data_IF_514985067797
#
_entry.id   IF_514985067797
#
_cell.length_a   1.000
_cell.length_b   1.000
_cell.length_c   1.000
_cell.angle_alpha   90.00
_cell.angle_beta   90.00
_cell.angle_gamma   90.00
#
_symmetry.space_group_name_H-M   'P 1'
#
loop_
_entity.id
_entity.type
_entity.pdbx_description
1 polymer ?
#
# COMPACT_ATOMS: atom_id res chain seq x y z
N UNK A 1 1.12 12.53 10.94
CA UNK A 1 1.54 11.71 9.48
C UNK A 1 2.14 12.57 8.85
N UNK A 2 2.76 12.82 8.21
CA UNK A 2 3.60 13.64 6.97
C UNK A 2 2.61 13.31 5.68
N UNK A 3 2.26 14.38 5.24
CA UNK A 3 1.20 14.30 3.96
C UNK A 3 2.25 13.30 3.06
N UNK A 4 1.85 12.31 1.83
CA UNK A 4 2.22 11.51 1.29
C UNK A 4 3.21 11.88 -0.04
N UNK A 5 4.09 11.25 -0.12
CA UNK A 5 4.62 12.66 -1.41
C UNK A 5 3.96 11.31 -2.87
N UNK A 6 3.73 12.21 -3.69
CA UNK A 6 2.62 11.55 -4.37
C UNK A 6 3.98 10.79 -5.48
N UNK A 7 5.09 11.19 -5.73
CA UNK A 7 5.78 10.21 -6.53
C UNK A 7 6.35 9.21 -5.84
N UNK A 8 6.62 8.67 -4.21
CA UNK A 8 6.66 7.85 -4.02
C UNK A 8 5.68 6.68 -3.86
N UNK A 9 4.25 7.19 -3.80
CA UNK A 9 3.35 6.80 -3.86
C UNK A 9 2.92 6.00 -5.26
N UNK A 10 3.05 6.80 -6.19
CA UNK A 10 3.05 6.44 -7.54
C UNK A 10 3.60 4.91 -7.95
N UNK A 11 5.06 5.31 -7.62
CA UNK A 11 6.25 4.33 -7.68
C UNK A 11 5.98 3.34 -6.70
N UNK A 12 5.35 3.37 -5.28
CA UNK A 12 4.96 2.15 -4.64
C UNK A 12 3.79 1.23 -5.59
N UNK A 13 3.30 1.55 -6.13
CA UNK A 13 1.95 1.56 -6.18
C UNK A 13 2.11 0.43 -7.60
N UNK A 14 2.53 1.02 -8.54
CA UNK A 14 3.18 0.49 -9.84
C UNK A 14 4.50 -0.30 -9.26
N UNK A 15 5.00 -0.75 -8.31
CA UNK A 15 5.91 -2.09 -8.12
C UNK A 15 5.07 -3.12 -7.90
N UNK A 16 5.61 -4.22 -8.95
CA UNK A 16 4.58 -5.61 -9.20
C UNK A 16 4.64 -6.61 -7.88
N UNK A 17 5.65 -6.42 -6.85
CA UNK A 17 5.59 -7.11 -5.80
C UNK A 17 4.42 -6.55 -4.84
N UNK A 18 4.65 -4.85 -4.39
CA UNK A 18 3.90 -4.21 -4.00
C UNK A 18 2.01 -4.53 -4.26
N UNK A 19 2.09 -4.35 -5.64
CA UNK A 19 0.81 -4.77 -6.33
C UNK A 19 0.06 -6.30 -5.98
N UNK A 20 0.82 -7.52 -5.91
CA UNK A 20 0.88 -8.94 -5.64
C UNK A 20 1.03 -8.96 -3.64
N UNK A 21 1.00 -8.17 -3.53
CA UNK A 21 0.97 -7.82 -2.00
C UNK A 21 -0.11 -7.29 -1.57
N UNK A 22 -0.72 -6.31 -2.25
CA UNK A 22 -2.09 -5.85 -2.20
C UNK A 22 -3.34 -7.27 -2.35
N UNK A 23 -3.05 -7.36 -3.51
CA UNK A 23 -3.87 -8.22 -4.15
C UNK A 23 -3.99 -9.99 -3.13
N UNK A 24 -2.96 -10.12 -2.89
CA UNK A 24 -2.78 -11.22 -1.96
C UNK A 24 -3.46 -10.87 -0.39
N UNK A 25 -3.15 -9.92 -0.08
CA UNK A 25 -4.11 -9.46 1.26
C UNK A 25 -5.34 -8.62 1.39
N UNK A 26 -6.00 -8.55 -0.08
CA UNK A 26 -7.33 -7.96 -0.21
C UNK A 26 -8.56 -8.70 -0.08
N UNK A 27 -9.13 -10.17 0.05
CA UNK A 27 -9.88 -11.09 0.27
C UNK A 27 -10.22 -11.46 1.57
N UNK A 28 -8.38 -11.92 2.48
CA UNK A 28 -8.62 -12.48 3.47
C UNK A 28 -6.66 -11.97 4.01
N UNK A 29 -6.63 -11.54 4.99
CA UNK A 29 -5.46 -11.16 5.34
C UNK A 29 -3.94 -12.24 5.33
N UNK A 30 -3.32 -12.33 4.82
CA UNK A 30 -2.05 -13.27 4.49
C UNK A 30 -0.61 -12.70 5.50
N UNK A 31 0.05 -13.64 5.50
CA UNK A 31 1.51 -13.46 6.29
C UNK A 31 2.18 -13.50 5.37
N UNK A 32 3.29 -13.00 5.41
CA UNK A 32 4.63 -12.02 4.27
C UNK A 32 5.20 -13.34 3.85
N UNK A 33 5.13 -14.49 4.33
CA UNK A 33 5.22 -16.12 3.84
C UNK A 33 4.86 -16.92 3.50
N UNK A 34 3.35 -16.94 3.40
CA UNK A 34 1.91 -16.67 2.35
C UNK A 34 2.30 -16.48 1.14
N UNK A 35 2.38 -14.86 1.02
CA UNK A 35 2.54 -14.05 -0.04
C UNK A 35 3.57 -14.58 -0.97
N UNK A 36 4.82 -14.83 -0.05
CA UNK A 36 6.58 -14.64 -1.01
C UNK A 36 6.45 -16.43 -1.77
N UNK A 37 5.42 -17.58 -1.33
CA UNK A 37 4.91 -18.74 -1.08
C UNK A 37 4.34 -18.34 -2.54
N UNK A 38 3.35 -17.83 -2.53
CA UNK A 38 2.16 -17.78 -3.46
C UNK A 38 1.81 -16.93 -5.08
N UNK A 39 2.99 -16.30 -4.49
CA UNK A 39 3.47 -15.07 -5.78
C UNK A 39 5.29 -14.90 -6.14
N UNK A 40 5.78 -15.97 -5.78
CA UNK A 40 7.19 -15.94 -6.02
C UNK A 40 7.97 -14.98 -5.83
N UNK A 41 7.74 -14.38 -4.44
CA UNK A 41 8.35 -12.75 -4.48
C UNK A 41 9.25 -13.56 -3.20
N UNK A 42 10.74 -13.10 -3.15
CA UNK A 42 11.45 -13.41 -2.27
C UNK A 42 11.34 -12.88 -0.58
N UNK A 43 11.69 -13.67 0.02
CA UNK A 43 10.71 -13.48 1.34
C UNK A 43 11.07 -12.16 2.35
N UNK A 44 12.63 -11.74 2.07
CA UNK A 44 12.75 -10.81 2.52
C UNK A 44 12.50 -9.28 1.35
N UNK A 45 12.32 -9.06 0.25
CA UNK A 45 11.39 -8.31 -0.85
C UNK A 45 10.11 -8.12 0.05
N UNK A 46 9.50 -9.65 0.33
CA UNK A 46 8.14 -9.42 0.93
C UNK A 46 7.75 -8.37 2.16
N UNK A 47 8.69 -8.68 2.65
CA UNK A 47 8.48 -8.02 4.10
C UNK A 47 8.89 -6.50 4.01
N UNK A 48 10.01 -6.08 2.98
CA UNK A 48 10.34 -4.75 2.62
C UNK A 48 8.87 -3.53 2.11
N UNK A 49 8.31 -4.00 0.99
CA UNK A 49 7.33 -4.20 0.41
C UNK A 49 6.02 -3.83 1.00
N UNK A 50 5.91 -4.47 2.47
CA UNK A 50 4.78 -4.48 3.28
C UNK A 50 5.32 -3.61 4.26
N UNK A 51 6.36 -3.35 4.81
CA UNK A 51 6.41 -2.32 5.76
C UNK A 51 6.52 -1.09 5.00
N UNK A 52 7.36 -0.58 3.92
CA UNK A 52 6.30 0.47 3.01
C UNK A 52 5.14 0.67 2.93
N UNK A 53 4.21 -0.45 2.31
CA UNK A 53 3.14 -0.43 2.44
C UNK A 53 2.03 -0.13 3.31
N UNK A 54 2.79 -0.48 4.86
CA UNK A 54 2.27 0.10 6.01
C UNK A 54 2.53 1.42 6.05
N UNK A 55 3.21 1.96 5.98
CA UNK A 55 4.35 3.19 5.79
C UNK A 55 3.17 4.16 4.98
N UNK A 56 2.54 3.57 4.42
CA UNK A 56 1.71 4.21 3.24
C UNK A 56 0.15 4.21 3.65
N UNK A 57 0.17 3.62 4.25
CA UNK A 57 -1.38 3.14 5.30
C UNK A 57 -1.76 2.22 4.08
N UNK A 58 -1.68 1.67 3.22
CA UNK A 58 -2.13 1.05 2.24
C UNK A 58 -2.50 -0.29 2.96
N UNK A 59 -1.46 -1.00 3.60
CA UNK A 59 -1.61 -2.72 4.47
C UNK A 59 -1.74 -2.22 5.83
N UNK A 60 -2.27 -3.05 6.63
CA UNK A 60 -2.26 -3.06 8.41
C UNK A 60 -2.31 -4.39 8.85
N UNK A 61 -1.21 -4.64 9.72
CA UNK A 61 -1.00 -6.00 10.75
C UNK A 61 -2.72 -5.94 11.15
N UNK A 62 -3.68 -7.66 10.89
CA UNK A 62 -4.56 -7.12 11.33
C UNK A 62 -4.99 -8.46 12.15
N UNK A 63 -4.14 -8.54 12.37
CA UNK A 63 -4.02 -10.15 13.55
C UNK A 63 -2.14 -10.38 13.54
N UNK A 64 -2.09 -10.84 14.56
CA UNK A 64 -0.69 -11.70 15.27
C UNK A 64 -1.17 -13.28 15.77
N UNK A 65 -0.58 -13.94 15.35
CA UNK A 65 -1.00 -15.32 15.37
C UNK A 65 0.27 -15.74 16.75
N UNK A 66 -0.39 -16.06 17.93
CA UNK A 66 0.37 -16.37 18.89
C UNK A 66 1.67 -17.43 18.53
N UNK A 67 3.22 -17.25 18.45
CA UNK A 67 3.77 -18.41 18.49
C UNK A 67 4.81 -18.66 19.64
N UNK A 68 4.75 -20.66 20.04
CA UNK A 68 5.23 -20.79 21.12
C UNK A 68 6.92 -20.37 21.65
N UNK A 69 7.58 -19.93 20.61
CA UNK A 69 8.33 -19.95 20.45
C UNK A 69 9.19 -18.11 20.23
N UNK A 70 8.72 -16.90 20.55
CA UNK A 70 8.82 -15.95 20.09
C UNK A 70 8.24 -15.11 19.46
N UNK A 71 8.16 -14.41 18.37
CA UNK A 71 7.53 -13.33 17.54
C UNK A 71 6.57 -13.98 17.00
N UNK A 72 5.03 -13.68 16.95
CA UNK A 72 4.10 -14.25 16.20
C UNK A 72 3.88 -14.25 14.98
N UNK A 73 3.22 -14.92 14.12
CA UNK A 73 3.04 -14.80 13.21
C UNK A 73 2.27 -13.73 12.60
N UNK A 74 2.75 -12.72 12.00
CA UNK A 74 1.90 -11.23 11.75
C UNK A 74 0.71 -11.80 10.25
N UNK A 75 -0.04 -11.58 10.49
CA UNK A 75 -1.05 -11.67 9.14
C UNK A 75 -1.96 -10.10 8.71
N UNK A 76 -1.56 -9.78 7.29
CA UNK A 76 -1.75 -8.63 6.92
C UNK A 76 -2.58 -8.15 6.10
N UNK A 77 -4.05 -7.24 6.00
CA UNK A 77 -4.87 -6.99 5.14
C UNK A 77 -4.25 -5.83 4.99
N UNK A 78 -5.16 -5.71 3.27
CA UNK A 78 -5.00 -4.33 2.54
C UNK A 78 -6.37 -3.47 2.62
N UNK A 79 -5.92 -2.69 2.91
CA UNK A 79 -7.40 -1.21 2.89
C UNK A 79 -7.32 -0.25 1.70
N UNK A 80 -6.55 -1.29 0.97
CA UNK A 80 -6.55 -0.65 -0.87
C UNK A 80 -8.05 -0.67 -1.34
N UNK A 81 -8.42 0.16 -1.38
CA UNK A 81 -10.21 -0.10 -1.99
C UNK A 81 -9.97 0.52 -3.61
N UNK A 82 -9.06 1.29 -4.11
CA UNK A 82 -9.28 1.81 -6.01
C UNK A 82 -7.84 3.18 -5.53
N UNK A 83 -6.59 2.55 -6.56
CA UNK A 83 -5.42 3.77 -7.21
C UNK A 83 -6.29 4.02 -8.96
N UNK A 84 -6.25 5.12 -8.90
CA UNK A 84 -6.20 6.11 -10.37
C UNK A 84 -5.13 6.62 -10.23
N UNK A 85 -4.68 6.43 -11.09
CA UNK A 85 -3.55 7.40 -11.74
C UNK A 85 -3.64 7.36 -13.30
N UNK A 86 -3.70 9.13 -13.67
CA UNK A 86 -3.54 9.70 -14.60
C UNK A 86 -2.90 10.77 -14.99
N UNK A 87 -2.09 10.80 -16.75
CA UNK A 87 -1.17 11.39 -16.47
C UNK A 87 -1.99 12.80 -17.76
N UNK A 88 -2.47 13.82 -17.45
CA UNK A 88 -3.15 14.79 -18.13
C UNK A 88 -2.22 16.22 -18.97
N UNK A 89 -2.53 17.06 -19.61
CA UNK A 89 -1.76 18.18 -19.39
C UNK A 89 0.27 17.96 -19.15
N UNK A 90 0.69 17.05 -19.16
CA UNK A 90 2.22 16.76 -18.18
C UNK A 90 2.25 16.78 -16.71
N UNK A 91 0.84 16.80 -16.33
CA UNK A 91 0.98 16.58 -15.10
C UNK A 91 -0.15 15.03 -14.09
N UNK A 92 0.46 14.46 -13.32
CA UNK A 92 0.02 12.97 -13.00
C UNK A 92 -0.15 13.29 -11.94
N UNK A 93 -1.75 12.78 -11.59
CA UNK A 93 -2.68 12.86 -10.47
C UNK A 93 -2.56 11.28 -10.21
N UNK A 94 -2.58 11.01 -8.64
CA UNK A 94 -2.73 9.73 -8.86
C UNK A 94 -3.73 9.92 -7.08
N UNK A 95 -4.81 9.47 -7.61
CA UNK A 95 -6.09 9.26 -6.27
C UNK A 95 -6.13 8.25 -5.96
N UNK A 96 -6.17 8.17 -4.46
CA UNK A 96 -6.14 6.74 -3.72
C UNK A 96 -6.98 6.66 -2.90
N UNK A 97 -8.33 5.72 -2.85
CA UNK A 97 -9.49 5.21 -1.76
C UNK A 97 -8.88 3.96 -0.93
N UNK A 98 -8.55 4.48 0.17
CA UNK A 98 -8.60 3.21 1.30
C UNK A 98 -9.87 3.33 2.00
N UNK A 99 -9.80 2.10 2.48
CA UNK A 99 -11.09 1.74 3.52
C UNK A 99 -10.68 1.91 4.90
N UNK A 100 -11.61 2.02 6.15
CA UNK A 100 -11.27 1.92 7.56
C UNK A 100 -10.64 0.91 7.14
N UNK A 101 -9.34 1.05 8.79
CA UNK A 101 -8.95 -0.09 9.15
C UNK A 101 -10.23 -1.23 10.07
N UNK A 102 -9.97 -2.98 9.51
CA UNK A 102 -10.96 -3.04 10.36
C UNK A 102 -12.57 -3.52 10.53
N UNK A 103 -13.07 -4.67 10.23
CA UNK A 103 -14.35 -5.26 10.05
C UNK A 103 -15.21 -4.44 11.42
N UNK A 104 -15.69 -3.19 11.48
CA UNK A 104 -16.62 -2.27 12.56
C UNK A 104 -16.19 -1.11 12.54
N UNK A 105 -16.36 -0.50 11.34
CA UNK A 105 -16.76 1.10 10.80
C UNK A 105 -17.12 1.71 9.76
N UNK A 106 -18.19 2.27 10.01
CA UNK A 106 -19.42 2.96 9.29
C UNK A 106 -18.53 3.07 7.64
N UNK A 107 -19.54 3.24 6.53
CA UNK A 107 -18.86 4.02 5.37
C UNK A 107 -19.02 5.12 5.35
N UNK A 108 -17.21 5.43 5.37
CA UNK A 108 -17.20 6.54 4.90
C UNK A 108 -15.09 6.53 4.53
N UNK A 109 -15.36 6.15 3.28
CA UNK A 109 -14.06 5.90 2.67
C UNK A 109 -13.09 7.26 2.82
N UNK A 110 -12.00 7.21 3.33
CA UNK A 110 -11.37 8.68 3.66
C UNK A 110 -10.58 8.79 2.35
N UNK A 111 -10.78 9.22 1.47
CA UNK A 111 -10.33 9.35 -0.21
C UNK A 111 -9.43 10.21 0.26
N UNK A 112 -8.00 9.97 -0.13
CA UNK A 112 -6.84 10.84 -0.17
C UNK A 112 -6.56 11.42 -1.28
N UNK A 113 -6.90 12.39 -2.02
CA UNK A 113 -6.55 13.25 -3.20
C UNK A 113 -5.01 13.24 -3.36
N UNK A 114 -4.47 13.25 -4.20
CA UNK A 114 -2.74 13.71 -3.82
C UNK A 114 -2.63 14.55 -5.63
N UNK A 115 -2.54 15.34 -5.31
CA UNK A 115 -1.61 15.72 -6.84
C UNK A 115 -0.52 16.52 -6.86
N UNK A 116 0.51 15.76 -7.78
CA UNK A 116 1.71 16.24 -7.88
C UNK A 116 1.86 16.66 -9.85
N UNK A 117 2.36 18.15 -9.66
CA UNK A 117 2.65 18.71 -10.95
C UNK A 117 3.77 18.11 -10.94
N UNK A 118 4.23 17.45 -12.31
CA UNK A 118 5.82 16.93 -12.68
C UNK A 118 5.84 18.22 -13.58
N UNK A 119 5.70 19.40 -13.61
CA UNK A 119 6.49 20.21 -14.14
C UNK A 119 7.76 20.42 -13.71
N UNK A 120 8.66 20.75 -14.31
CA UNK A 120 10.03 21.00 -13.53
C UNK A 120 9.80 22.41 -13.18
N UNK A 121 9.67 22.71 -12.09
CA UNK A 121 9.85 24.08 -11.64
C UNK A 121 10.36 24.53 -13.00
N UNK A 122 10.13 25.55 -13.69
CA UNK A 122 10.82 26.21 -14.86
C UNK A 122 11.75 27.08 -14.39
N UNK A 123 12.55 26.81 -14.81
CA UNK A 123 14.15 27.60 -14.48
C UNK A 123 13.56 29.22 -14.74
N UNK A 124 13.69 29.65 -13.43
CA UNK A 124 13.37 31.30 -13.49
C UNK A 124 14.73 32.02 -13.82
N UNK A 125 14.75 31.98 -15.05
CA UNK A 125 15.62 32.42 -15.91
C UNK A 125 15.01 33.72 -16.81
#
# INVERSE_FOLDING_TARGET
MNPMEPLQLSQTVMDQYAVRILMGTFERPASALELSRRFGIPIAACYRRIKELEGLGLVYCERELPSRNGRGLQLFRSRLKSVRIALEDGNLWARVEVGPPGVLAAPQGEIREQTLNLRPAAESA
#
